data_IF_260600898715
#
_entry.id   IF_260600898715
#
_cell.length_a   1.000
_cell.length_b   1.000
_cell.length_c   1.000
_cell.angle_alpha   90.00
_cell.angle_beta   90.00
_cell.angle_gamma   90.00
#
_symmetry.space_group_name_H-M   'P 1'
#
loop_
_entity.id
_entity.type
_entity.pdbx_description
1 polymer ?
#
# COMPACT_ATOMS: atom_id res chain seq x y z
N UNK A 1 -12.83 -0.47 -13.14
CA UNK A 1 -12.81 -1.27 -11.93
C UNK A 1 -12.22 -2.70 -11.88
N UNK A 2 -12.81 -3.61 -13.12
CA UNK A 2 -12.42 -4.94 -13.37
C UNK A 2 -11.32 -5.65 -13.66
N UNK A 3 -10.63 -4.54 -14.27
CA UNK A 3 -9.19 -4.94 -14.63
C UNK A 3 -8.10 -4.98 -13.48
N UNK A 4 -8.61 -4.46 -12.31
CA UNK A 4 -7.47 -4.03 -11.35
C UNK A 4 -7.69 -5.51 -10.40
N UNK A 5 -9.39 -5.73 -10.14
CA UNK A 5 -9.66 -6.77 -9.48
C UNK A 5 -8.81 -7.77 -10.23
N UNK A 6 -9.16 -8.55 -11.20
CA UNK A 6 -8.22 -9.49 -12.12
C UNK A 6 -6.94 -10.04 -11.95
N UNK A 7 -5.80 -8.46 -11.91
CA UNK A 7 -4.60 -8.27 -11.70
C UNK A 7 -4.27 -9.08 -9.86
N UNK A 8 -5.49 -8.79 -9.18
CA UNK A 8 -5.25 -9.39 -7.78
C UNK A 8 -5.17 -10.75 -7.78
N UNK A 9 -6.30 -10.88 -8.09
CA UNK A 9 -6.83 -12.94 -8.50
C UNK A 9 -5.98 -14.11 -9.33
N UNK A 10 -4.93 -12.88 -10.19
CA UNK A 10 -4.01 -13.50 -10.65
C UNK A 10 -2.24 -13.40 -9.96
N UNK A 11 -2.72 -12.21 -9.20
CA UNK A 11 -1.01 -12.43 -8.06
C UNK A 11 -1.42 -13.33 -7.28
N UNK A 12 -2.91 -13.50 -6.63
CA UNK A 12 -3.09 -14.92 -5.70
C UNK A 12 -2.77 -16.12 -6.21
N UNK A 13 -2.97 -16.69 -7.59
CA UNK A 13 -2.25 -17.90 -8.28
C UNK A 13 -1.31 -17.52 -8.39
N UNK A 14 0.10 -16.99 -8.18
CA UNK A 14 1.45 -16.79 -8.16
C UNK A 14 1.33 -16.90 -9.85
N UNK A 15 0.83 -16.12 -10.71
CA UNK A 15 1.23 -15.84 -11.89
C UNK A 15 1.66 -14.44 -12.35
N UNK A 16 3.33 -14.85 -11.97
CA UNK A 16 3.95 -13.55 -12.18
C UNK A 16 4.14 -12.35 -13.29
N UNK A 17 4.01 -13.09 -14.13
CA UNK A 17 4.16 -12.63 -15.69
C UNK A 17 2.54 -11.69 -16.18
N UNK A 18 1.51 -12.46 -15.62
CA UNK A 18 0.05 -12.16 -15.81
C UNK A 18 -0.40 -10.63 -14.81
N UNK A 19 -0.14 -10.97 -13.01
CA UNK A 19 -0.11 -9.85 -13.14
C UNK A 19 0.14 -8.07 -13.21
N UNK A 20 1.34 -8.30 -14.29
CA UNK A 20 2.30 -7.22 -14.43
C UNK A 20 1.38 -6.38 -15.95
N UNK A 21 0.72 -7.44 -16.59
CA UNK A 21 0.32 -7.08 -17.58
C UNK A 21 -1.37 -6.08 -17.07
N UNK A 22 -1.86 -6.42 -15.77
CA UNK A 22 -2.94 -5.51 -15.59
C UNK A 22 -2.27 -4.48 -14.63
N UNK A 23 -1.10 -4.16 -14.33
CA UNK A 23 -0.31 -3.45 -13.69
C UNK A 23 0.12 -2.22 -15.06
N UNK A 24 0.11 -2.88 -15.81
CA UNK A 24 0.62 -1.88 -17.01
C UNK A 24 -0.56 -1.20 -17.28
N UNK A 25 -1.72 -1.99 -17.77
CA UNK A 25 -2.95 -1.49 -17.85
C UNK A 25 -3.55 -0.07 -17.15
N UNK A 26 -3.31 -0.53 -16.02
CA UNK A 26 -3.56 0.22 -14.77
C UNK A 26 -2.80 1.53 -14.51
N UNK A 27 -1.09 1.30 -14.98
CA UNK A 27 -0.35 2.89 -15.28
C UNK A 27 -1.09 3.44 -16.31
N UNK A 28 -1.49 2.67 -17.76
CA UNK A 28 -1.84 3.62 -18.92
C UNK A 28 -2.93 4.00 -18.98
N UNK A 29 -4.10 3.92 -17.92
CA UNK A 29 -5.27 4.39 -17.24
C UNK A 29 -4.79 5.96 -16.60
N UNK A 30 -3.77 5.57 -15.81
CA UNK A 30 -3.36 7.14 -15.41
C UNK A 30 -2.92 8.01 -16.31
N UNK A 31 -2.37 7.65 -17.23
CA UNK A 31 -1.38 8.46 -17.87
C UNK A 31 -2.85 9.10 -18.92
N UNK A 32 -3.92 8.86 -19.42
CA UNK A 32 -4.83 9.02 -20.07
C UNK A 32 -5.87 9.88 -19.41
N UNK A 33 -5.67 9.56 -18.20
CA UNK A 33 -7.12 10.67 -17.52
C UNK A 33 -6.16 11.58 -17.03
N UNK A 34 -6.94 13.12 -17.11
CA UNK A 34 -6.72 14.56 -16.84
C UNK A 34 -6.95 14.55 -15.19
N UNK A 35 -5.57 13.61 -14.70
CA UNK A 35 -5.52 13.25 -13.41
C UNK A 35 -4.98 15.19 -12.31
N UNK A 36 -5.36 15.92 -13.11
CA UNK A 36 -5.28 17.34 -12.29
C UNK A 36 -6.41 17.75 -11.83
N UNK A 37 -7.72 17.07 -12.01
CA UNK A 37 -8.74 17.14 -11.46
C UNK A 37 -9.25 16.65 -10.29
N UNK A 38 -9.67 17.05 -9.02
CA UNK A 38 -9.95 16.07 -7.75
C UNK A 38 -10.87 15.29 -7.52
N UNK A 39 -11.51 15.58 -8.65
CA UNK A 39 -12.67 14.24 -9.16
C UNK A 39 -11.98 12.55 -9.25
N UNK A 40 -10.92 12.78 -9.96
CA UNK A 40 -10.00 11.39 -10.36
C UNK A 40 -9.41 11.20 -9.21
N UNK A 41 -8.98 11.78 -7.93
CA UNK A 41 -7.69 11.52 -7.48
C UNK A 41 -8.04 9.87 -6.30
N UNK A 42 -9.52 9.89 -6.12
CA UNK A 42 -9.73 8.61 -5.00
C UNK A 42 -9.56 7.35 -6.60
N UNK A 43 -9.36 7.66 -7.63
CA UNK A 43 -9.40 6.45 -8.61
C UNK A 43 -7.80 6.60 -8.78
N UNK A 44 -7.18 7.44 -9.38
CA UNK A 44 -6.09 7.44 -8.90
C UNK A 44 -5.08 6.82 -8.04
N UNK A 45 -5.61 6.84 -6.53
CA UNK A 45 -5.06 6.36 -5.41
C UNK A 45 -5.50 5.21 -5.00
N UNK A 46 -6.72 4.68 -5.18
CA UNK A 46 -7.09 2.86 -5.75
C UNK A 46 -6.36 2.33 -6.70
N UNK A 47 -6.02 3.23 -7.82
CA UNK A 47 -4.75 2.42 -8.80
C UNK A 47 -3.41 1.75 -7.95
N UNK A 48 -3.30 3.12 -7.07
CA UNK A 48 -1.97 3.16 -6.30
C UNK A 48 -1.99 1.71 -5.58
N UNK A 49 -3.48 1.70 -4.43
CA UNK A 49 -3.22 1.10 -3.83
C UNK A 49 -3.56 -0.35 -4.46
N UNK A 50 -3.87 -0.63 -5.22
CA UNK A 50 -4.04 -2.49 -6.05
C UNK A 50 -2.61 -2.77 -6.39
N UNK A 51 -2.07 -1.38 -7.51
CA UNK A 51 -0.73 -2.20 -7.37
C UNK A 51 0.32 -2.48 -6.08
N UNK A 52 0.09 -1.58 -5.54
CA UNK A 52 1.30 -1.94 -4.47
C UNK A 52 0.92 -2.99 -3.38
N UNK A 53 -0.69 -3.48 -3.36
CA UNK A 53 -0.71 -4.85 -3.15
C UNK A 53 -0.49 -5.86 -4.04
N UNK A 54 -0.78 -6.09 -5.28
CA UNK A 54 -0.39 -6.64 -5.97
C UNK A 54 1.44 -6.99 -5.97
N UNK A 55 2.02 -5.80 -5.64
CA UNK A 55 3.61 -6.14 -5.52
C UNK A 55 3.96 -6.86 -4.03
N UNK A 56 3.05 -6.48 -3.45
CA UNK A 56 3.04 -7.25 -1.92
C UNK A 56 2.80 -8.56 -1.83
N UNK A 57 2.28 -9.28 -3.09
CA UNK A 57 1.73 -10.84 -2.94
C UNK A 57 2.81 -11.16 -3.64
N UNK A 58 3.69 -10.72 -4.69
CA UNK A 58 4.72 -10.83 -5.48
C UNK A 58 5.90 -10.41 -4.17
N UNK A 59 6.00 -10.22 -3.19
CA UNK A 59 7.14 -10.12 -2.97
C UNK A 59 8.00 -9.15 -2.76
N UNK A 60 7.76 -8.17 -4.12
CA UNK A 60 8.34 -7.24 -4.70
C UNK A 60 8.43 -6.10 -3.63
N UNK A 61 8.96 -5.95 -2.50
CA UNK A 61 8.60 -4.95 -1.54
C UNK A 61 9.30 -3.40 -1.75
N UNK A 62 10.32 -3.79 -2.73
CA UNK A 62 10.71 -2.30 -3.25
C UNK A 62 9.78 -1.53 -3.95
N UNK A 63 9.26 -2.43 -5.10
CA UNK A 63 7.96 -1.97 -5.79
C UNK A 63 6.82 -1.36 -4.80
N UNK A 64 6.34 -2.25 -3.75
CA UNK A 64 5.46 -1.62 -2.50
C UNK A 64 5.71 -0.41 -2.47
N UNK A 65 6.93 -0.04 -1.87
CA UNK A 65 7.07 0.95 -1.32
C UNK A 65 7.12 2.27 -1.98
N UNK A 66 7.37 2.04 -3.54
CA UNK A 66 7.52 3.12 -4.91
C UNK A 66 5.90 3.35 -5.09
N UNK A 67 5.13 2.11 -5.08
CA UNK A 67 3.63 2.71 -5.13
C UNK A 67 2.84 3.22 -4.25
N UNK A 68 3.46 3.08 -2.37
CA UNK A 68 2.26 3.53 -1.65
C UNK A 68 3.12 4.89 -1.66
N UNK A 69 4.35 5.52 -1.82
CA UNK A 69 5.25 6.81 -1.59
C UNK A 69 4.01 7.56 -2.55
N UNK A 70 4.07 6.97 -3.99
CA UNK A 70 3.33 7.97 -4.81
C UNK A 70 1.90 7.92 -4.76
N UNK A 71 0.86 6.79 -4.15
CA UNK A 71 -0.31 7.24 -3.71
C UNK A 71 -0.39 8.18 -2.18
N UNK A 72 0.28 7.69 -1.63
CA UNK A 72 0.44 9.15 -0.31
C UNK A 72 1.09 10.31 -0.91
N UNK A 73 1.59 10.92 -1.72
CA UNK A 73 2.21 12.24 -1.80
C UNK A 73 1.13 12.76 -2.35
N UNK A 74 0.15 12.13 -3.42
CA UNK A 74 -0.98 12.63 -4.14
C UNK A 74 -2.29 12.80 -3.29
N UNK A 75 -2.37 11.41 -2.19
CA UNK A 75 -3.20 11.78 -1.38
C UNK A 75 -3.04 13.58 -0.63
N UNK A 76 -1.68 13.47 0.04
CA UNK A 76 -1.38 14.70 0.89
C UNK A 76 -1.20 15.87 0.49
N UNK A 77 -0.74 15.68 -0.90
CA UNK A 77 -0.73 16.90 -1.59
C UNK A 77 -2.08 17.72 -1.99
N UNK A 78 -3.08 17.03 -2.09
CA UNK A 78 -4.78 17.11 -1.96
C UNK A 78 -5.25 17.36 -0.97
N UNK A 79 -4.59 16.91 0.47
CA UNK A 79 -5.36 16.48 1.80
C UNK A 79 -6.67 15.69 1.68
N UNK A 80 -6.45 14.49 1.12
CA UNK A 80 -7.61 13.63 0.83
C UNK A 80 -6.76 12.26 2.28
N UNK A 81 -7.75 11.92 2.83
CA UNK A 81 -7.85 11.03 3.96
C UNK A 81 -7.88 9.79 3.47
N UNK A 82 -8.33 9.59 2.11
CA UNK A 82 -8.90 8.49 1.58
C UNK A 82 -7.74 7.09 1.11
N UNK A 83 -7.53 6.01 1.52
CA UNK A 83 -6.85 4.59 1.57
C UNK A 83 -5.57 5.30 2.41
N UNK A 84 -5.58 6.40 3.16
CA UNK A 84 -4.05 6.69 3.75
C UNK A 84 -4.01 5.42 4.79
N UNK A 85 -4.90 5.10 5.89
CA UNK A 85 -4.32 3.98 6.66
C UNK A 85 -3.98 2.68 5.57
N UNK A 86 -4.41 1.92 4.65
CA UNK A 86 -4.42 1.00 3.54
C UNK A 86 -2.89 1.28 3.03
N UNK A 87 -2.32 2.46 2.35
CA UNK A 87 -1.29 3.31 2.22
C UNK A 87 0.14 3.07 2.75
N UNK A 88 -0.62 3.01 3.96
CA UNK A 88 0.43 2.92 5.09
C UNK A 88 0.59 2.35 5.76
N UNK A 89 0.14 1.18 5.92
CA UNK A 89 -0.39 -0.63 6.29
C UNK A 89 0.55 -0.84 4.87
N UNK A 90 0.31 -0.99 3.70
CA UNK A 90 1.15 -1.73 3.25
C UNK A 90 2.73 -1.39 3.23
N UNK A 91 2.70 0.16 3.67
CA UNK A 91 4.35 1.01 3.50
C UNK A 91 4.92 -0.18 4.49
N UNK A 92 4.21 -0.05 5.90
CA UNK A 92 4.62 -0.53 7.12
C UNK A 92 5.14 -2.02 6.74
N UNK A 93 4.58 -2.18 6.53
CA UNK A 93 4.36 -4.28 6.37
C UNK A 93 5.69 -4.30 4.99
N UNK A 94 5.83 -3.62 4.29
CA UNK A 94 7.06 -3.67 3.37
C UNK A 94 8.58 -3.45 4.23
N UNK A 95 8.30 -2.55 4.38
CA UNK A 95 9.53 -2.21 5.24
C UNK A 95 9.77 -2.84 6.43
N UNK A 96 8.82 -3.62 7.51
CA UNK A 96 9.22 -4.48 8.41
C UNK A 96 9.57 -5.66 7.28
N UNK A 97 9.47 -6.01 6.19
CA UNK A 97 9.81 -7.50 5.78
C UNK A 97 11.26 -7.13 5.18
N UNK A 98 11.50 -6.04 4.48
CA UNK A 98 13.02 -5.25 4.14
C UNK A 98 14.01 -4.88 5.54
N UNK A 99 13.55 -5.45 6.79
CA UNK A 99 14.03 -4.97 7.97
C UNK A 99 14.62 -3.47 8.17
N UNK A 100 13.96 -2.29 7.74
CA UNK A 100 13.95 -1.34 7.46
C UNK A 100 13.55 -0.60 8.68
N UNK A 101 14.41 0.24 9.38
CA UNK A 101 14.51 1.09 10.49
C UNK A 101 13.17 2.06 10.50
N UNK A 102 12.80 2.22 9.61
CA UNK A 102 11.50 3.43 9.18
C UNK A 102 10.18 2.70 9.24
N UNK A 103 10.62 1.72 9.17
CA UNK A 103 8.78 0.45 9.90
C UNK A 103 8.29 1.14 10.87
N UNK A 104 8.15 1.05 11.89
CA UNK A 104 7.96 1.63 13.17
C UNK A 104 6.70 2.82 13.16
N UNK A 105 7.86 3.68 12.48
CA UNK A 105 7.21 5.40 11.82
C UNK A 105 5.74 4.99 11.08
N UNK A 106 5.86 3.99 10.03
CA UNK A 106 4.76 3.72 8.80
C UNK A 106 4.32 3.19 9.95
N UNK A 107 4.30 2.82 10.62
CA UNK A 107 2.86 1.40 11.52
C UNK A 107 2.55 2.84 12.80
N UNK A 108 2.82 3.69 13.10
CA UNK A 108 2.36 4.86 13.93
C UNK A 108 1.32 5.22 13.02
N UNK A 109 1.37 5.63 11.85
CA UNK A 109 1.27 6.26 11.12
C UNK A 109 -0.18 5.94 10.47
N UNK A 110 0.23 4.12 9.87
CA UNK A 110 -1.08 3.81 9.41
C UNK A 110 -1.99 3.71 10.97
N UNK A 111 -1.48 3.41 12.11
CA UNK A 111 -2.26 3.45 13.65
C UNK A 111 -3.19 4.56 13.39
N UNK A 112 -3.37 5.32 13.32
CA UNK A 112 -3.51 7.21 13.20
C UNK A 112 -4.44 7.15 12.81
N UNK A 113 -4.09 7.06 11.38
CA UNK A 113 -5.21 7.34 10.11
C UNK A 113 -6.31 6.08 10.51
N UNK A 114 -6.12 4.68 10.46
CA UNK A 114 -7.06 3.60 10.91
C UNK A 114 -7.82 4.05 12.35
N UNK A 115 -7.41 4.50 13.11
CA UNK A 115 -8.15 5.41 14.02
C UNK A 115 -9.33 6.50 13.60
N UNK A 116 -8.59 7.60 12.92
CA UNK A 116 -9.06 8.53 11.93
C UNK A 116 -10.45 8.00 11.45
N UNK A 117 -10.65 6.77 10.69
CA UNK A 117 -11.08 6.37 9.83
C UNK A 117 -11.99 5.46 10.33
N UNK A 118 -12.38 5.01 11.72
CA UNK A 118 -12.97 4.36 12.58
C UNK A 118 -12.69 2.91 12.50
N UNK A 119 -11.47 2.20 11.89
CA UNK A 119 -10.99 1.08 11.70
C UNK A 119 -10.09 0.19 12.88
N UNK A 120 -11.02 0.70 14.05
CA UNK A 120 -10.12 0.43 15.34
C UNK A 120 -9.54 -1.53 15.48
N UNK A 121 -10.27 -2.11 14.36
CA UNK A 121 -9.52 -3.73 14.24
C UNK A 121 -8.03 -3.45 13.71
N UNK A 122 -8.08 -2.84 12.33
CA UNK A 122 -6.91 -2.68 11.77
C UNK A 122 -6.32 -1.84 12.76
N UNK A 123 -5.86 -1.03 13.30
CA UNK A 123 -5.43 -0.39 14.47
C UNK A 123 -5.19 -1.02 15.00
N UNK A 124 -5.69 -2.02 16.10
CA UNK A 124 -5.42 -3.02 17.12
C UNK A 124 -4.43 -4.05 16.24
N UNK A 125 -4.74 -5.31 15.10
CA UNK A 125 -3.86 -5.47 14.27
C UNK A 125 -2.31 -4.66 14.15
N UNK A 126 -2.39 -3.43 13.57
CA UNK A 126 -0.93 -2.72 13.41
C UNK A 126 -0.60 -2.52 14.19
N UNK A 127 -0.87 -2.20 15.90
CA UNK A 127 0.23 -2.25 17.19
C UNK A 127 0.47 -3.70 17.42
N UNK A 128 0.07 -4.53 17.68
CA UNK A 128 0.19 -5.85 17.23
C UNK A 128 1.66 -6.69 16.66
N UNK A 129 1.37 -5.82 15.58
CA UNK A 129 2.29 -6.48 14.70
C UNK A 129 3.35 -5.81 14.63
N UNK A 130 3.58 -4.27 14.88
CA UNK A 130 4.61 -3.45 15.45
C UNK A 130 5.22 -3.84 16.40
N UNK A 131 4.65 -4.81 17.46
CA UNK A 131 5.47 -4.81 18.56
C UNK A 131 6.45 -6.06 18.82
N UNK A 132 6.16 -7.09 17.48
CA UNK A 132 6.31 -8.47 17.23
C UNK A 132 7.51 -8.15 16.71
N UNK A 133 8.61 -7.08 16.79
CA UNK A 133 9.91 -6.59 16.05
C UNK A 133 11.08 -5.95 16.90
N UNK A 134 10.75 -6.60 18.23
CA UNK A 134 11.81 -6.44 19.11
C UNK A 134 12.66 -7.56 18.97
N UNK A 135 13.94 -7.71 18.30
CA UNK A 135 15.05 -8.03 18.15
C UNK A 135 15.24 -9.28 19.20
N UNK A 136 15.01 -10.53 19.12
CA UNK A 136 15.85 -11.74 19.75
C UNK A 136 17.40 -11.30 20.33
N UNK A 137 17.62 -10.29 21.19
CA UNK A 137 18.79 -9.79 21.35
C UNK A 137 18.94 -11.16 22.41
N UNK A 138 18.95 -12.38 22.50
CA UNK A 138 19.10 -12.90 23.21
C UNK A 138 20.24 -14.39 22.70
N UNK A 139 21.56 -14.44 22.59
CA UNK A 139 22.40 -14.93 22.09
C UNK A 139 23.89 -14.69 22.15
N UNK A 140 24.92 -14.26 22.83
CA UNK A 140 26.30 -14.17 23.37
C UNK A 140 26.39 -13.83 24.15
#
# INVERSE_FOLDING_TARGET
MATLGLGLAYADKHTFDRSRVYIDQALRMLKHVPLSDSKYLDVELTIYWHIARVYYELSDFKAVLKYTDHGIREAVKHDKLFLLDELYTLQARALKLLGNPEAPKSYQIAIAFAQVTGSTALAASLAAEMVTQKPNSETA
#
